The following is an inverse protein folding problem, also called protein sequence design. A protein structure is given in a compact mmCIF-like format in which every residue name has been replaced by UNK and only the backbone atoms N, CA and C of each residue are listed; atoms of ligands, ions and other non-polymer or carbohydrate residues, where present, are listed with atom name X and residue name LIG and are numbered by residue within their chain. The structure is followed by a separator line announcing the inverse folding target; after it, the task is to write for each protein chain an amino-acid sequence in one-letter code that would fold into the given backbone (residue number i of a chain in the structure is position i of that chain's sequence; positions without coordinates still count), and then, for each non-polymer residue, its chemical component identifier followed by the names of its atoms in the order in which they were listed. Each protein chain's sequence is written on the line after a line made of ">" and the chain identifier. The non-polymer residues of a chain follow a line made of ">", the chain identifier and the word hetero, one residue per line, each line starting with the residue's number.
data_IF_469345034632
#
_entry.id   IF_469345034632
#
_cell.length_a   1.000
_cell.length_b   1.000
_cell.length_c   1.000
_cell.angle_alpha   90.00
_cell.angle_beta   90.00
_cell.angle_gamma   90.00
#
_symmetry.space_group_name_H-M   'P 1'
#
loop_
_entity.id
_entity.type
_entity.pdbx_description
1 polymer ?
#
# COMPACT_ATOMS: atom_id res chain seq x y z
N UNK A 1 -30.60 53.78 51.63
CA UNK A 1 -31.39 55.20 50.81
C UNK A 1 -32.01 55.02 49.75
N UNK A 2 -33.52 55.22 50.37
CA UNK A 2 -34.39 55.49 50.26
C UNK A 2 -35.00 55.07 48.38
N UNK A 3 -35.99 54.19 48.38
CA UNK A 3 -37.33 54.61 47.16
C UNK A 3 -38.06 56.02 47.46
N UNK A 4 -39.34 55.30 46.86
CA UNK A 4 -39.99 54.52 46.02
C UNK A 4 -40.65 55.49 44.70
N UNK A 5 -41.74 55.67 43.64
CA UNK A 5 -43.16 55.90 43.87
C UNK A 5 -43.63 55.16 42.54
N UNK A 6 -44.52 54.52 43.14
CA UNK A 6 -45.65 53.95 42.12
C UNK A 6 -46.43 55.41 41.30
N UNK A 7 -46.71 55.06 40.05
CA UNK A 7 -48.64 55.85 40.16
C UNK A 7 -49.44 54.81 39.11
N UNK A 8 -50.51 53.99 39.20
CA UNK A 8 -51.42 54.09 38.63
C UNK A 8 -52.52 54.93 37.79
N UNK A 9 -53.06 54.88 36.96
CA UNK A 9 -54.20 55.57 36.48
C UNK A 9 -55.00 54.35 35.65
N UNK A 10 -56.05 53.77 36.46
CA UNK A 10 -57.38 53.66 35.83
C UNK A 10 -58.75 54.20 34.67
N UNK A 11 -58.92 53.50 34.21
CA UNK A 11 -60.47 54.02 33.34
C UNK A 11 -60.16 53.70 31.61
N UNK A 12 -61.44 53.15 30.96
CA UNK A 12 -63.11 52.93 31.37
C UNK A 12 -63.28 51.80 29.63
N UNK A 13 -64.19 51.35 30.62
CA UNK A 13 -64.89 50.38 28.94
C UNK A 13 -65.64 52.00 27.93
N UNK A 14 -66.31 51.77 27.01
CA UNK A 14 -67.19 50.92 26.55
C UNK A 14 -67.31 50.00 25.48
N UNK A 15 -68.58 49.41 25.49
CA UNK A 15 -69.39 48.44 24.25
C UNK A 15 -69.36 48.72 23.06
N UNK A 16 -69.48 48.33 21.72
CA UNK A 16 -70.21 48.01 20.86
C UNK A 16 -69.60 47.78 19.60
N UNK A 17 -70.29 46.41 19.22
CA UNK A 17 -71.71 45.67 18.64
C UNK A 17 -70.90 44.43 17.28
N UNK A 18 -71.62 43.28 17.38
CA UNK A 18 -71.39 42.23 16.33
C UNK A 18 -71.63 42.90 15.55
N UNK A 19 -70.67 42.02 14.83
CA UNK A 19 -70.73 41.46 12.85
C UNK A 19 -70.19 39.99 12.76
N UNK A 20 -70.94 39.04 12.52
CA UNK A 20 -71.03 37.61 12.59
C UNK A 20 -70.02 37.48 10.95
N UNK A 21 -68.81 37.06 10.86
CA UNK A 21 -68.06 36.51 10.00
C UNK A 21 -68.05 34.98 10.00
N UNK A 22 -68.68 34.16 8.66
CA UNK A 22 -69.28 32.72 8.54
C UNK A 22 -68.00 32.21 8.90
N UNK A 23 -67.88 31.18 9.59
CA UNK A 23 -66.39 30.42 9.94
C UNK A 23 -66.93 28.57 8.58
N UNK A 24 -65.82 29.58 7.64
CA UNK A 24 -65.92 28.04 6.76
C UNK A 24 -64.88 26.92 7.53
N UNK A 25 -65.90 26.37 7.35
CA UNK A 25 -65.42 24.85 8.24
C UNK A 25 -64.90 23.92 7.00
N UNK A 26 -63.55 23.98 6.99
CA UNK A 26 -62.49 22.75 6.26
C UNK A 26 -63.06 21.33 6.78
N UNK A 27 -63.87 21.42 5.92
CA UNK A 27 -64.52 19.51 6.01
C UNK A 27 -62.33 19.31 5.68
N UNK A 28 -62.74 18.43 6.68
CA UNK A 28 -61.49 16.58 7.32
C UNK A 28 -61.58 16.32 5.87
N UNK A 29 -59.70 16.63 5.23
CA UNK A 29 -59.39 15.04 4.24
C UNK A 29 -59.24 13.92 4.88
N UNK A 30 -59.32 12.93 4.18
CA UNK A 30 -59.16 11.93 5.42
C UNK A 30 -57.43 11.77 5.62
N UNK A 31 -57.31 11.68 6.84
CA UNK A 31 -55.74 11.25 7.26
C UNK A 31 -55.36 9.96 6.23
N UNK A 32 -55.79 9.32 5.72
CA UNK A 32 -55.49 8.18 5.15
C UNK A 32 -54.91 8.50 4.01
N UNK A 33 -54.89 10.22 3.23
CA UNK A 33 -54.36 10.11 1.74
C UNK A 33 -52.74 10.53 2.15
N UNK A 34 -52.73 11.64 3.58
CA UNK A 34 -51.32 11.90 3.44
C UNK A 34 -50.28 11.14 4.21
N UNK A 35 -50.76 10.06 4.61
CA UNK A 35 -50.19 8.82 5.08
C UNK A 35 -49.53 7.74 3.87
N UNK A 36 -50.40 8.12 2.90
CA UNK A 36 -50.01 6.64 1.69
C UNK A 36 -49.01 8.04 0.47
N UNK A 37 -49.12 9.19 0.47
CA UNK A 37 -48.15 10.36 -0.22
C UNK A 37 -46.50 10.47 0.53
N UNK A 38 -46.44 10.05 1.75
CA UNK A 38 -45.24 10.11 2.79
C UNK A 38 -44.76 8.99 2.37
N UNK A 39 -45.37 7.45 2.16
CA UNK A 39 -44.33 6.48 1.96
C UNK A 39 -44.38 5.93 0.68
N UNK A 40 -45.33 6.88 0.05
CA UNK A 40 -44.50 6.41 -1.98
C UNK A 40 -43.30 7.50 -1.68
N UNK A 41 -42.84 8.13 -1.36
CA UNK A 41 -41.93 9.39 -1.25
C UNK A 41 -40.41 8.72 -0.92
N UNK A 42 -40.40 8.01 0.09
CA UNK A 42 -39.75 7.40 0.76
C UNK A 42 -39.10 5.59 0.14
N UNK A 43 -40.26 5.52 -1.11
CA UNK A 43 -39.36 4.23 -1.80
C UNK A 43 -39.21 4.78 -3.09
N UNK A 44 -39.05 6.16 -3.13
CA UNK A 44 -38.11 6.64 -4.26
C UNK A 44 -36.64 7.10 -4.13
N UNK A 45 -36.51 6.82 -3.09
CA UNK A 45 -34.90 7.30 -2.32
C UNK A 45 -33.57 6.47 -2.35
N UNK A 46 -33.93 5.09 -2.97
CA UNK A 46 -32.74 4.54 -2.64
C UNK A 46 -32.58 3.31 -3.80
N UNK A 47 -32.59 2.98 -5.17
CA UNK A 47 -31.90 3.44 -5.51
C UNK A 47 -30.45 3.30 -6.02
N UNK A 48 -29.50 2.95 -5.31
CA UNK A 48 -27.88 2.70 -5.63
C UNK A 48 -28.01 2.02 -6.38
N UNK A 49 -27.83 2.86 -7.62
CA UNK A 49 -26.88 2.08 -9.10
C UNK A 49 -25.97 1.65 -8.28
N UNK A 50 -25.33 -0.04 -7.93
CA UNK A 50 -24.04 -0.10 -7.89
C UNK A 50 -23.80 0.24 -9.07
N UNK A 51 -22.75 1.37 -9.17
CA UNK A 51 -21.78 2.09 -10.07
C UNK A 51 -20.57 0.80 -10.92
N UNK A 52 -20.87 0.76 -11.34
CA UNK A 52 -19.94 -0.31 -11.95
C UNK A 52 -18.17 -0.09 -11.46
N UNK A 53 -17.90 -0.96 -10.81
CA UNK A 53 -16.40 -0.98 -9.81
C UNK A 53 -15.45 -0.71 -11.19
N UNK A 54 -14.61 0.80 -10.51
CA UNK A 54 -13.37 0.60 -11.73
C UNK A 54 -12.24 -0.23 -12.01
N UNK A 55 -12.27 -0.74 -13.20
CA UNK A 55 -11.12 -1.51 -13.40
C UNK A 55 -9.81 -1.21 -13.27
N UNK A 56 -9.03 -1.95 -12.41
CA UNK A 56 -7.65 -1.34 -12.68
C UNK A 56 -6.66 -2.21 -12.56
N UNK A 57 -5.53 -2.18 -13.09
CA UNK A 57 -4.74 -3.39 -13.12
C UNK A 57 -3.02 -2.71 -12.37
N UNK A 58 -2.65 -3.48 -11.17
CA UNK A 58 -1.69 -3.06 -11.17
C UNK A 58 -0.37 -3.95 -11.58
N UNK A 59 0.97 -3.34 -11.52
CA UNK A 59 1.81 -4.74 -11.93
C UNK A 59 2.16 -5.63 -11.21
N UNK A 60 1.99 -5.94 -10.18
CA UNK A 60 2.63 -6.82 -8.92
C UNK A 60 1.68 -6.34 -7.80
N UNK A 61 2.09 -7.87 -6.82
CA UNK A 61 0.62 -8.10 -5.75
C UNK A 61 0.64 -7.25 -4.59
N UNK A 62 1.93 -6.64 -4.05
CA UNK A 62 1.77 -5.77 -3.31
C UNK A 62 1.36 -4.23 -3.51
N UNK A 63 1.36 -3.97 -4.57
CA UNK A 63 0.81 -2.76 -5.25
C UNK A 63 -0.86 -2.88 -5.42
N UNK A 64 -1.18 -4.22 -5.92
CA UNK A 64 -2.44 -4.54 -6.15
C UNK A 64 -2.99 -4.41 -4.75
N UNK A 65 -2.79 -4.92 -3.30
CA UNK A 65 -3.42 -4.98 -2.38
C UNK A 65 -3.36 -3.32 -1.81
N UNK A 66 -2.30 -2.11 -1.98
CA UNK A 66 -3.01 -1.01 -1.66
C UNK A 66 -3.58 -0.45 -2.46
N UNK A 67 -3.80 -0.69 -4.02
CA UNK A 67 -5.03 -0.16 -5.00
C UNK A 67 -6.55 -0.76 -4.32
N UNK A 68 -6.81 -1.74 -3.87
CA UNK A 68 -7.59 -2.66 -3.09
C UNK A 68 -7.97 -1.96 -1.84
N UNK A 69 -6.87 -1.75 -1.17
CA UNK A 69 -7.49 -0.89 0.72
C UNK A 69 -7.59 0.16 -0.11
N UNK A 70 -7.30 1.63 -0.77
CA UNK A 70 -7.39 2.43 -1.33
C UNK A 70 -8.47 3.38 -1.92
N UNK A 71 -8.98 2.07 -2.82
CA UNK A 71 -10.01 1.89 -3.52
C UNK A 71 -11.31 1.26 -2.97
N UNK A 72 -11.29 0.61 -2.11
CA UNK A 72 -12.37 0.26 -1.24
C UNK A 72 -13.67 -1.16 -2.64
N UNK A 73 -14.55 -0.79 -2.48
CA UNK A 73 -15.78 -1.71 -3.27
C UNK A 73 -15.67 -0.88 -4.59
N UNK A 74 -15.42 0.54 -4.56
CA UNK A 74 -15.24 1.11 -6.12
C UNK A 74 -14.40 0.69 -7.05
N UNK A 75 -13.50 -0.22 -6.60
CA UNK A 75 -12.75 -0.76 -7.48
C UNK A 75 -12.81 -2.20 -7.88
N UNK A 76 -12.18 -2.74 -8.89
CA UNK A 76 -11.84 -4.24 -9.32
C UNK A 76 -10.47 -3.88 -9.66
N UNK A 77 -9.50 -5.46 -9.16
CA UNK A 77 -8.13 -5.03 -8.99
C UNK A 77 -7.38 -6.59 -9.56
N UNK A 78 -7.36 -6.26 -10.81
CA UNK A 78 -6.67 -7.78 -10.98
C UNK A 78 -4.70 -7.15 -11.19
N UNK A 79 -3.36 -8.30 -10.78
CA UNK A 79 -2.61 -7.51 -11.09
C UNK A 79 -1.75 -8.67 -12.12
N UNK A 80 -0.67 -8.44 -12.80
CA UNK A 80 -0.35 -8.81 -13.77
C UNK A 80 0.94 -10.16 -13.02
N UNK A 81 1.42 -9.39 -11.84
CA UNK A 81 2.41 -10.71 -11.23
C UNK A 81 1.77 -10.46 -9.84
N UNK A 82 1.58 -12.40 -10.00
CA UNK A 82 0.70 -12.88 -8.63
C UNK A 82 1.11 -12.82 -7.08
N UNK A 83 0.76 -13.44 -6.69
CA UNK A 83 1.31 -13.56 -5.07
C UNK A 83 2.66 -14.92 -5.26
N UNK A 84 3.67 -14.36 -4.39
CA UNK A 84 4.86 -15.72 -4.89
C UNK A 84 5.57 -15.63 -6.06
N UNK A 85 5.34 -14.70 -7.01
CA UNK A 85 5.62 -14.00 -8.36
C UNK A 85 6.75 -13.45 -8.51
N UNK A 86 7.95 -13.53 -9.18
CA UNK A 86 8.96 -12.82 -9.30
C UNK A 86 8.86 -11.67 -10.11
N UNK A 87 8.32 -10.30 -9.97
CA UNK A 87 8.37 -9.27 -10.88
C UNK A 87 9.12 -8.61 -11.81
N UNK A 88 10.67 -9.03 -11.46
CA UNK A 88 11.86 -8.58 -11.95
C UNK A 88 12.01 -8.93 -13.63
N UNK A 89 11.77 -10.46 -13.37
CA UNK A 89 11.90 -11.67 -14.35
C UNK A 89 10.71 -11.89 -14.92
N UNK A 90 9.78 -11.25 -15.28
CA UNK A 90 8.01 -11.43 -16.12
C UNK A 90 7.84 -11.47 -17.09
N UNK A 91 7.43 -11.98 -17.39
CA UNK A 91 7.55 -12.37 -19.00
C UNK A 91 6.15 -12.15 -19.67
N UNK A 92 5.54 -11.11 -20.31
CA UNK A 92 4.09 -10.92 -20.35
C UNK A 92 3.75 -11.43 -21.74
N UNK A 93 2.33 -12.05 -21.21
CA UNK A 93 1.57 -12.89 -22.07
C UNK A 93 1.16 -11.91 -22.76
N UNK A 94 -0.08 -12.42 -24.00
CA UNK A 94 -1.16 -11.41 -24.77
C UNK A 94 -2.26 -10.78 -23.62
N UNK A 95 -2.19 -12.37 -22.83
CA UNK A 95 -3.77 -12.00 -22.01
C UNK A 95 -3.69 -10.50 -21.06
N UNK A 96 -2.16 -10.63 -20.59
CA UNK A 96 -2.21 -9.30 -19.99
C UNK A 96 -2.05 -8.03 -20.72
N UNK A 97 -1.70 -8.17 -22.11
CA UNK A 97 -2.07 -6.82 -23.22
C UNK A 97 -3.92 -6.75 -23.06
N UNK A 98 -4.12 -7.76 -23.59
CA UNK A 98 -5.61 -7.51 -23.51
C UNK A 98 -6.32 -6.88 -22.19
N UNK A 99 -5.88 -7.32 -20.74
CA UNK A 99 -6.16 -6.96 -18.91
C UNK A 99 -6.00 -5.17 -18.99
N UNK A 100 -4.87 -4.87 -19.46
CA UNK A 100 -4.56 -3.74 -19.73
C UNK A 100 -6.12 -2.84 -20.48
N UNK A 101 -5.58 -3.17 -21.54
CA UNK A 101 -6.85 -2.73 -23.02
C UNK A 101 -8.15 -2.13 -22.11
N UNK A 102 -8.50 -3.21 -20.87
CA UNK A 102 -9.54 -3.24 -19.83
C UNK A 102 -9.73 -1.94 -19.18
N UNK A 103 -8.43 -1.87 -18.52
CA UNK A 103 -8.25 -1.15 -17.08
C UNK A 103 -8.74 0.50 -17.59
N UNK A 104 -8.61 1.24 -16.64
CA UNK A 104 -9.09 2.71 -16.27
C UNK A 104 -8.09 3.48 -15.70
N UNK A 105 -7.20 2.52 -14.97
CA UNK A 105 -5.80 2.70 -14.28
C UNK A 105 -4.94 1.46 -14.29
N UNK A 106 -3.59 1.67 -15.03
CA UNK A 106 -2.68 0.97 -14.78
C UNK A 106 -1.92 1.79 -13.53
N UNK A 107 -1.07 0.70 -12.58
CA UNK A 107 -0.19 0.98 -11.76
C UNK A 107 0.86 0.44 -11.38
N UNK A 108 1.71 1.24 -11.48
CA UNK A 108 2.90 0.37 -11.46
C UNK A 108 4.29 1.24 -10.64
N UNK A 109 5.13 0.53 -9.96
CA UNK A 109 6.23 0.79 -9.05
C UNK A 109 6.84 2.18 -9.23
N UNK A 110 7.78 2.04 -10.71
CA UNK A 110 8.46 2.79 -11.09
C UNK A 110 10.25 2.52 -10.59
N UNK A 111 11.13 3.37 -10.78
CA UNK A 111 12.04 2.89 -10.06
C UNK A 111 13.31 2.09 -10.68
N UNK A 112 12.52 1.51 -12.28
CA UNK A 112 13.25 0.35 -12.87
C UNK A 112 12.79 -1.16 -12.68
N UNK A 113 11.76 -1.34 -11.76
CA UNK A 113 11.61 -2.42 -10.72
C UNK A 113 10.83 -3.45 -12.24
N UNK A 114 9.91 -3.05 -13.22
CA UNK A 114 9.38 -3.58 -14.07
C UNK A 114 10.04 -3.23 -15.43
N UNK A 115 11.15 -3.58 -15.28
CA UNK A 115 11.69 -3.27 -16.90
C UNK A 115 10.86 -3.34 -17.94
N UNK A 116 9.67 -4.48 -18.25
CA UNK A 116 8.87 -5.08 -19.38
C UNK A 116 7.56 -4.44 -19.01
N UNK A 117 7.37 -3.50 -18.22
CA UNK A 117 6.01 -2.74 -17.99
C UNK A 117 5.70 -1.95 -18.91
N UNK A 118 6.60 -0.89 -19.57
CA UNK A 118 6.85 0.08 -20.69
C UNK A 118 6.38 -0.25 -22.13
N UNK A 119 7.06 -1.80 -22.23
CA UNK A 119 6.79 -2.37 -23.31
C UNK A 119 5.41 -2.92 -23.88
N UNK A 120 4.59 -3.64 -22.29
CA UNK A 120 3.87 -4.08 -22.63
C UNK A 120 2.33 -2.79 -22.72
N UNK A 121 2.77 -1.99 -21.71
CA UNK A 121 1.79 -0.74 -22.11
C UNK A 121 2.04 -0.44 -23.46
N UNK A 122 2.80 -0.40 -24.03
CA UNK A 122 3.04 0.56 -25.58
C UNK A 122 2.72 -0.77 -26.45
N UNK A 123 2.83 -2.13 -26.26
CA UNK A 123 2.21 -3.47 -26.73
C UNK A 123 1.41 -3.45 -26.97
N UNK A 124 0.21 -3.21 -25.77
CA UNK A 124 -1.00 -3.52 -25.77
C UNK A 124 -2.05 -2.38 -26.22
N UNK A 125 -1.15 -1.22 -26.68
CA UNK A 125 -1.90 0.22 -27.54
C UNK A 125 -2.90 0.93 -26.23
N UNK A 126 -2.93 0.34 -25.21
CA UNK A 126 -3.16 1.19 -23.84
C UNK A 126 -3.19 2.47 -23.82
N UNK A 127 -4.26 3.39 -24.18
CA UNK A 127 -3.83 4.77 -23.41
C UNK A 127 -4.73 5.37 -22.77
N UNK A 128 -4.87 4.95 -21.74
CA UNK A 128 -5.55 5.21 -20.18
C UNK A 128 -4.65 5.90 -19.40
N UNK A 129 -4.63 6.36 -18.29
CA UNK A 129 -3.82 6.82 -17.12
C UNK A 129 -3.22 5.62 -16.55
N UNK A 130 -1.70 5.79 -16.62
CA UNK A 130 -0.47 5.30 -16.12
C UNK A 130 0.01 5.95 -14.82
N UNK A 131 -0.22 5.27 -13.59
CA UNK A 131 0.28 5.78 -12.28
C UNK A 131 1.62 5.48 -11.56
N UNK A 132 2.49 6.06 -11.80
CA UNK A 132 3.49 5.89 -10.95
C UNK A 132 3.52 5.92 -9.52
N UNK A 133 3.71 4.80 -8.81
CA UNK A 133 3.54 4.64 -7.43
C UNK A 133 4.47 5.62 -6.70
N UNK A 134 5.66 5.19 -6.80
CA UNK A 134 6.60 5.84 -6.55
C UNK A 134 6.86 7.23 -6.59
N UNK A 135 6.06 7.85 -7.00
CA UNK A 135 6.60 9.48 -7.67
C UNK A 135 6.63 10.23 -5.92
N UNK A 136 7.48 11.37 -5.94
CA UNK A 136 7.85 12.09 -4.82
C UNK A 136 9.17 11.06 -3.83
N UNK A 137 8.91 10.12 -4.10
CA UNK A 137 9.83 8.82 -2.96
C UNK A 137 11.54 9.68 -3.13
N UNK A 138 12.35 9.68 -2.41
CA UNK A 138 13.66 9.72 -2.47
C UNK A 138 13.91 8.71 -2.94
N UNK A 139 14.76 8.36 -4.32
CA UNK A 139 15.27 7.19 -4.49
C UNK A 139 16.81 6.92 -3.76
N UNK A 140 16.70 5.72 -3.56
CA UNK A 140 18.08 5.21 -2.70
C UNK A 140 18.95 4.39 -4.19
N UNK A 141 20.32 5.18 -4.06
CA UNK A 141 21.28 4.61 -5.27
C UNK A 141 21.67 3.21 -4.26
N UNK A 142 22.57 2.25 -5.00
CA UNK A 142 23.06 1.32 -4.79
C UNK A 142 24.29 2.30 -3.71
N UNK A 143 25.09 2.12 -3.04
CA UNK A 143 26.72 1.93 -2.70
C UNK A 143 27.73 1.28 -3.58
N UNK A 144 27.59 1.32 -4.78
CA UNK A 144 28.55 0.78 -5.66
C UNK A 144 29.49 0.12 -5.03
N UNK A 145 29.67 -1.28 -5.20
CA UNK A 145 30.71 -2.11 -4.66
C UNK A 145 32.07 -1.43 -5.10
N UNK A 146 32.63 -1.25 -4.33
CA UNK A 146 33.83 -0.68 -4.49
C UNK A 146 34.72 -2.02 -4.39
N UNK A 147 35.03 -2.56 -5.25
CA UNK A 147 35.43 -3.78 -5.83
C UNK A 147 35.55 -4.20 -7.36
N UNK A 148 36.76 -3.85 -7.59
CA UNK A 148 36.92 -4.49 -9.41
C UNK A 148 36.38 -5.05 -10.39
N UNK A 149 36.94 -3.53 -11.41
CA UNK A 149 36.51 -4.11 -12.56
C UNK A 149 35.76 -2.27 -13.55
N UNK A 150 36.18 -1.36 -13.32
CA UNK A 150 36.16 -0.30 -14.31
C UNK A 150 36.70 -0.32 -15.57
N UNK A 151 34.96 -0.85 -16.02
CA UNK A 151 34.97 -0.15 -17.70
C UNK A 151 34.17 1.05 -17.46
N UNK A 152 35.28 2.18 -17.85
CA UNK A 152 34.59 3.29 -17.86
C UNK A 152 33.46 3.74 -19.24
N UNK A 153 32.08 3.54 -18.62
CA UNK A 153 31.59 3.91 -20.06
C UNK A 153 29.78 4.11 -19.12
N UNK A 154 29.03 5.04 -18.31
CA UNK A 154 28.31 5.71 -17.89
C UNK A 154 27.61 4.60 -16.90
N UNK A 155 28.10 4.46 -15.51
CA UNK A 155 27.30 3.62 -14.93
C UNK A 155 26.04 4.81 -14.63
N UNK A 156 25.06 4.45 -14.87
CA UNK A 156 23.82 4.98 -14.25
C UNK A 156 23.93 4.47 -12.94
N UNK A 157 23.97 5.01 -11.85
CA UNK A 157 23.86 4.52 -10.75
C UNK A 157 22.25 4.54 -10.42
N UNK A 158 22.20 2.96 -10.72
CA UNK A 158 20.92 2.25 -10.73
C UNK A 158 20.06 2.50 -9.41
N UNK A 159 19.09 2.94 -9.18
CA UNK A 159 17.99 3.13 -8.42
C UNK A 159 17.81 1.95 -7.80
N UNK A 160 17.64 1.93 -6.28
CA UNK A 160 17.09 0.21 -5.37
C UNK A 160 15.59 0.36 -5.80
N UNK A 161 14.71 -0.28 -6.18
CA UNK A 161 13.51 -0.36 -6.81
C UNK A 161 12.47 -0.43 -5.36
N UNK A 162 13.19 -1.35 -4.55
CA UNK A 162 12.16 -2.02 -3.89
C UNK A 162 11.69 -0.57 -2.44
N UNK A 163 11.38 0.50 -2.58
CA UNK A 163 10.85 1.44 -1.63
C UNK A 163 9.56 0.91 -0.79
N UNK A 164 9.21 0.19 -1.15
CA UNK A 164 7.93 -0.48 -0.33
C UNK A 164 8.04 -1.04 1.12
N UNK A 165 9.91 -1.70 1.22
CA UNK A 165 10.26 -1.88 2.51
C UNK A 165 10.31 -0.81 3.14
N UNK A 166 10.07 0.45 3.10
CA UNK A 166 10.09 1.64 4.41
C UNK A 166 8.63 1.91 4.28
N UNK A 167 7.47 1.62 5.40
CA UNK A 167 6.45 2.01 5.71
C UNK A 167 6.00 3.71 5.44
N UNK A 168 6.95 4.58 5.37
CA UNK A 168 6.79 6.12 4.67
C UNK A 168 6.51 6.51 3.41
N UNK A 169 7.70 5.00 2.94
CA UNK A 169 7.64 5.70 1.20
C UNK A 169 6.13 4.98 0.84
N UNK A 170 5.46 4.16 1.69
CA UNK A 170 4.25 3.53 1.45
C UNK A 170 3.09 4.74 1.48
N UNK A 171 3.07 5.29 2.68
CA UNK A 171 2.52 6.34 2.66
C UNK A 171 2.28 7.69 1.61
N UNK A 172 3.31 6.84 0.93
CA UNK A 172 3.05 8.08 -0.56
C UNK A 172 2.33 7.46 -1.48
N UNK A 173 3.11 6.31 -1.85
CA UNK A 173 1.92 5.55 -2.70
C UNK A 173 0.61 5.45 -2.30
N UNK A 174 0.19 5.13 -1.41
CA UNK A 174 -1.54 5.24 -1.54
C UNK A 174 -2.01 6.54 -1.32
N UNK A 175 -1.05 7.91 -1.08
CA UNK A 175 -1.67 9.08 -1.35
C UNK A 175 -1.64 9.14 -3.18
N UNK A 176 -1.02 8.77 -3.45
CA UNK A 176 -0.27 8.49 -5.33
C UNK A 176 -1.88 7.88 -5.99
N UNK A 177 -1.86 6.48 -5.29
CA UNK A 177 -3.09 5.78 -5.83
C UNK A 177 -4.02 6.15 -5.45
N UNK A 178 -4.65 7.38 -4.45
CA UNK A 178 -6.06 7.73 -4.18
C UNK A 178 -6.02 9.13 -5.35
N UNK A 179 -4.77 9.76 -5.65
CA UNK A 179 -5.13 10.97 -6.81
C UNK A 179 -5.24 10.20 -8.24
N UNK A 180 -4.06 8.94 -8.41
CA UNK A 180 -4.95 8.47 -9.77
C UNK A 180 -6.14 7.79 -9.94
N UNK A 181 -6.56 7.46 -8.60
CA UNK A 181 -7.98 6.87 -8.41
C UNK A 181 -8.89 8.13 -8.80
N UNK A 182 -8.64 9.08 -8.12
CA UNK A 182 -9.75 10.15 -8.14
C UNK A 182 -9.40 10.88 -9.15
N UNK A 183 -8.86 10.97 -10.05
CA UNK A 183 -8.63 11.47 -11.77
C UNK A 183 -9.22 10.64 -13.01
N UNK A 184 -9.84 9.24 -12.70
CA UNK A 184 -10.56 8.39 -13.72
C UNK A 184 -11.83 8.23 -12.41
N UNK A 185 -12.02 8.41 -11.70
CA UNK A 185 -13.23 8.23 -10.87
C UNK A 185 -13.38 9.63 -9.77
N UNK A 186 -13.81 10.49 -10.80
CA UNK A 186 -14.10 12.08 -9.58
C UNK A 186 -14.80 11.93 -8.50
N UNK A 187 -16.04 10.95 -8.53
CA UNK A 187 -17.12 10.45 -7.67
C UNK A 187 -17.05 9.94 -6.38
N UNK A 188 -15.39 9.03 -6.93
CA UNK A 188 -14.64 8.31 -5.60
C UNK A 188 -14.09 9.12 -4.93
N UNK A 189 -13.24 10.11 -5.15
CA UNK A 189 -12.48 10.91 -5.17
C UNK A 189 -12.27 11.13 -3.07
N UNK A 190 -13.20 11.42 -2.25
CA UNK A 190 -13.53 11.57 -1.42
C UNK A 190 -13.13 9.96 -0.38
N UNK A 191 -13.67 9.09 -0.65
CA UNK A 191 -13.43 7.83 -0.29
C UNK A 191 -12.22 7.27 -0.59
N UNK A 192 -11.57 7.52 -1.58
CA UNK A 192 -10.18 7.29 -2.28
C UNK A 192 -9.30 8.22 -1.13
N UNK A 193 -9.60 9.20 -0.78
CA UNK A 193 -8.88 10.13 0.26
C UNK A 193 -8.83 9.72 1.39
N UNK A 194 -10.63 9.26 1.93
CA UNK A 194 -10.49 8.92 3.37
C UNK A 194 -9.91 7.39 3.56
N UNK A 195 -9.99 6.62 2.48
CA UNK A 195 -9.19 5.18 2.93
C UNK A 195 -7.35 5.50 2.81
N UNK A 196 -6.85 5.77 1.69
CA UNK A 196 -5.57 6.83 2.07
C UNK A 196 -5.26 6.33 3.26
N UNK A 197 -5.51 7.66 3.83
CA UNK A 197 -5.23 8.57 5.43
C UNK A 197 -5.45 7.61 6.77
N UNK A 198 -6.71 6.98 6.20
CA UNK A 198 -6.56 6.45 7.43
C UNK A 198 -5.50 5.14 6.90
N UNK A 199 -5.46 4.51 6.32
CA UNK A 199 -3.99 3.32 5.91
C UNK A 199 -2.67 4.08 6.17
N UNK A 200 -2.33 5.23 6.34
CA UNK A 200 -1.13 6.21 6.62
C UNK A 200 -1.04 5.97 8.16
N UNK A 201 -2.49 6.08 8.66
CA UNK A 201 -2.52 5.86 10.22
C UNK A 201 -1.88 4.22 10.64
N UNK A 202 -2.12 3.46 9.89
CA UNK A 202 -1.81 1.89 9.67
C UNK A 202 0.01 2.02 9.52
N UNK A 203 0.18 2.75 8.67
CA UNK A 203 1.62 2.52 8.10
C UNK A 203 2.69 3.67 9.39
N UNK A 204 1.85 4.10 9.88
CA UNK A 204 2.49 5.37 10.85
C UNK A 204 2.98 4.09 12.42
N UNK A 205 1.92 3.49 12.36
CA UNK A 205 1.59 2.60 13.53
C UNK A 205 2.76 1.02 13.27
N UNK A 206 2.83 0.69 12.16
CA UNK A 206 3.08 -0.34 11.74
C UNK A 206 5.06 -0.06 12.12
N UNK A 207 5.52 1.30 11.05
CA UNK A 207 6.80 2.17 11.38
C UNK A 207 7.41 2.09 13.21
N UNK A 208 6.07 2.41 13.78
CA UNK A 208 6.57 2.77 15.42
C UNK A 208 6.92 1.06 16.21
N UNK A 209 5.50 0.53 15.67
CA UNK A 209 6.06 -1.23 16.17
C UNK A 209 7.50 -1.81 15.46
N UNK A 210 7.92 -1.68 14.08
CA UNK A 210 9.04 -2.36 13.57
C UNK A 210 10.30 -1.87 14.27
N UNK A 211 10.51 -0.13 14.53
CA UNK A 211 11.08 0.40 15.49
C UNK A 211 11.66 -0.22 16.55
N UNK A 212 10.71 -0.44 17.46
CA UNK A 212 10.74 -0.92 18.95
C UNK A 212 10.80 -2.20 19.10
N UNK A 213 10.31 -3.37 17.82
CA UNK A 213 10.88 -4.84 17.34
C UNK A 213 12.16 -4.39 17.24
N UNK A 214 13.16 -3.99 16.27
CA UNK A 214 14.15 -3.66 16.07
C UNK A 214 15.00 -2.93 17.46
N UNK A 215 14.73 -2.37 17.75
CA UNK A 215 15.81 -1.84 19.56
C UNK A 215 15.43 -3.08 19.89
N UNK A 216 14.84 -3.87 20.14
CA UNK A 216 15.38 -5.06 21.18
C UNK A 216 16.72 -6.30 21.20
N UNK A 217 17.08 -5.38 19.87
CA UNK A 217 18.16 -6.29 19.35
C UNK A 217 19.12 -5.41 19.50
N UNK A 218 20.53 -6.15 20.26
CA UNK A 218 21.64 -4.86 19.86
C UNK A 218 22.24 -4.75 18.77
N UNK A 219 23.01 -3.23 18.48
CA UNK A 219 23.15 -2.79 17.34
C UNK A 219 24.27 -3.66 16.51
N UNK A 220 25.12 -4.25 17.42
CA UNK A 220 26.31 -5.41 16.79
C UNK A 220 25.58 -6.65 16.03
N UNK A 221 24.28 -6.78 16.60
CA UNK A 221 23.59 -8.27 15.93
C UNK A 221 22.81 -7.90 15.22
N UNK A 222 22.44 -6.76 14.86
CA UNK A 222 21.75 -6.70 13.83
C UNK A 222 22.02 -6.69 12.23
N UNK A 223 22.53 -7.85 11.94
CA UNK A 223 22.84 -8.48 10.38
C UNK A 223 22.21 -9.61 10.21
N UNK A 224 21.73 -9.89 8.86
CA UNK A 224 21.02 -10.71 8.26
C UNK A 224 21.68 -11.07 6.75
N UNK A 225 21.34 -12.53 6.52
CA UNK A 225 21.05 -12.35 4.84
C UNK A 225 20.15 -13.46 4.11
N UNK A 226 19.99 -12.27 3.11
CA UNK A 226 18.48 -12.64 2.11
C UNK A 226 19.28 -13.28 0.90
N UNK A 227 18.19 -13.47 -0.19
CA UNK A 227 18.19 -13.98 -1.28
C UNK A 227 18.76 -12.86 -1.91
N UNK A 228 18.69 -11.58 -2.15
CA UNK A 228 18.89 -10.64 -3.29
C UNK A 228 19.03 -9.32 -2.25
N UNK A 229 18.94 -8.30 -3.15
CA UNK A 229 19.36 -7.30 -2.37
C UNK A 229 18.37 -6.05 -2.11
N UNK A 230 16.96 -6.73 -1.72
CA UNK A 230 15.69 -6.17 -1.56
C UNK A 230 15.54 -5.05 -0.90
N UNK A 231 16.28 -4.95 0.91
CA UNK A 231 15.65 -4.40 2.27
C UNK A 231 15.95 -3.11 2.16
N UNK A 232 17.37 -2.45 1.17
CA UNK A 232 18.17 -1.61 1.50
C UNK A 232 17.24 -0.11 2.21
N UNK A 233 15.64 0.07 1.70
CA UNK A 233 15.34 0.86 2.00
C UNK A 233 14.83 0.69 4.04
N UNK A 234 14.48 -0.93 4.03
CA UNK A 234 14.62 -1.28 5.37
C UNK A 234 15.93 -0.93 6.22
N UNK A 235 17.00 -1.33 5.74
CA UNK A 235 18.21 -1.05 6.05
C UNK A 235 18.63 0.63 6.80
N UNK A 236 18.30 1.29 5.85
CA UNK A 236 18.13 2.37 6.30
C UNK A 236 17.60 3.05 7.00
N UNK A 237 16.13 2.17 7.15
CA UNK A 237 14.93 3.53 8.30
C UNK A 237 15.41 2.31 9.46
N UNK A 238 15.77 1.14 9.72
CA UNK A 238 15.74 0.91 11.15
C UNK A 238 16.93 0.29 11.49
N UNK A 239 18.14 0.77 10.44
CA UNK A 239 19.90 0.48 11.47
C UNK A 239 19.69 -1.35 11.14
N UNK A 240 19.67 -1.92 10.55
CA UNK A 240 19.77 -3.37 10.37
C UNK A 240 20.58 -3.31 8.81
N UNK A 241 21.50 -4.15 8.45
CA UNK A 241 22.41 -4.59 7.83
C UNK A 241 22.30 -5.54 7.66
N UNK A 242 21.72 -5.91 5.78
CA UNK A 242 21.34 -6.96 5.15
C UNK A 242 22.52 -6.87 3.86
N UNK A 243 23.02 -8.24 3.73
CA UNK A 243 23.96 -8.89 2.99
C UNK A 243 22.80 -10.15 2.03
N UNK A 244 23.10 -9.88 0.76
CA UNK A 244 22.79 -10.97 -0.31
C UNK A 244 24.18 -10.79 -1.22
N UNK A 245 23.58 -12.57 -2.15
CA UNK A 245 24.58 -13.03 -2.78
C UNK A 245 24.22 -12.63 -3.92
N UNK A 246 22.82 -12.09 -4.88
CA UNK A 246 22.37 -11.54 -5.65
C UNK A 246 22.39 -10.23 -5.51
N UNK A 247 22.43 -9.59 -6.09
CA UNK A 247 22.15 -7.76 -6.07
C UNK A 247 20.69 -7.16 -6.24
N UNK A 248 20.48 -6.17 -6.46
CA UNK A 248 18.62 -5.54 -6.22
C UNK A 248 17.97 -6.25 -7.81
N UNK A 249 18.50 -6.90 -8.96
CA UNK A 249 18.14 -7.20 -9.93
C UNK A 249 18.05 -9.09 -10.07
N UNK A 250 17.02 -9.65 -9.86
CA UNK A 250 17.35 -11.00 -9.93
C UNK A 250 17.32 -11.95 -11.70
N UNK A 251 17.86 -11.30 -12.02
CA UNK A 251 17.97 -11.50 -13.39
C UNK A 251 19.36 -12.05 -13.32
N UNK A 252 20.32 -11.53 -13.04
CA UNK A 252 21.64 -12.35 -12.98
C UNK A 252 21.88 -13.42 -11.45
N UNK A 253 22.80 -14.30 -11.82
CA UNK A 253 22.77 -15.63 -10.72
C UNK A 253 24.23 -14.85 -10.28
N UNK A 254 24.60 -15.19 -9.18
CA UNK A 254 25.82 -14.92 -8.25
C UNK A 254 26.68 -15.54 -9.05
N UNK A 255 28.22 -15.00 -9.61
CA UNK A 255 29.07 -15.64 -9.52
C UNK A 255 29.68 -16.96 -8.25
N UNK A 256 30.64 -17.57 -8.55
CA UNK A 256 31.08 -18.78 -7.59
C UNK A 256 32.12 -17.84 -6.81
N UNK A 257 32.45 -16.84 -7.24
CA UNK A 257 33.67 -16.11 -6.14
C UNK A 257 32.85 -15.42 -5.26
N UNK A 258 31.40 -14.77 -5.81
CA UNK A 258 30.85 -14.02 -5.25
C UNK A 258 29.91 -14.75 -3.79
N UNK A 259 29.54 -15.91 -3.82
CA UNK A 259 29.21 -16.66 -3.00
C UNK A 259 30.02 -17.25 -1.98
N UNK A 260 31.42 -17.30 -2.60
CA UNK A 260 32.42 -18.04 -1.63
C UNK A 260 33.29 -16.86 -0.77
N UNK A 261 32.75 -15.50 -0.90
CA UNK A 261 33.40 -14.12 -0.59
C UNK A 261 32.43 -14.00 0.90
N UNK A 262 31.20 -14.30 0.26
CA UNK A 262 29.80 -13.95 1.20
C UNK A 262 29.71 -14.69 2.47
N UNK A 263 30.12 -16.09 2.09
CA UNK A 263 30.38 -17.56 2.92
C UNK A 263 31.45 -17.09 3.79
N UNK A 264 32.69 -16.51 3.29
CA UNK A 264 33.70 -15.94 4.30
C UNK A 264 33.72 -14.97 5.44
N UNK A 265 32.55 -14.08 4.34
CA UNK A 265 32.09 -12.93 5.56
C UNK A 265 31.50 -13.63 6.49
N UNK A 266 30.16 -13.86 6.01
CA UNK A 266 29.32 -14.71 7.44
C UNK A 266 29.69 -15.37 8.23
N UNK A 267 30.74 -16.27 8.07
CA UNK A 267 31.83 -17.08 9.42
C UNK A 267 32.54 -15.63 10.14
N UNK A 268 33.16 -14.76 9.47
CA UNK A 268 34.18 -14.17 10.19
C UNK A 268 33.27 -13.17 11.44
N UNK A 269 31.89 -12.56 10.32
CA UNK A 269 30.93 -11.43 11.32
C UNK A 269 30.40 -12.63 12.05
N UNK A 270 30.09 -14.16 12.37
CA UNK A 270 29.35 -14.77 12.90
C UNK A 270 27.95 -14.82 12.80
N UNK A 271 27.25 -14.28 11.53
CA UNK A 271 26.10 -14.25 11.26
C UNK A 271 25.05 -14.98 11.16
N UNK A 272 24.35 -15.50 12.03
CA UNK A 272 23.59 -16.78 12.11
C UNK A 272 22.10 -16.89 11.63
N UNK A 273 21.82 -15.31 11.03
CA UNK A 273 20.19 -14.69 10.58
C UNK A 273 20.85 -15.36 8.70
N UNK A 274 19.94 -16.05 8.29
CA UNK A 274 19.98 -16.37 6.91
C UNK A 274 18.14 -16.27 6.51
N UNK A 275 17.72 -16.31 5.12
CA UNK A 275 16.38 -16.33 5.43
C UNK A 275 16.20 -16.14 3.93
N UNK A 276 15.81 -17.65 3.30
CA UNK A 276 15.12 -17.35 1.59
C UNK A 276 13.78 -16.18 1.46
N UNK A 277 13.88 -15.62 0.53
CA UNK A 277 12.32 -15.26 0.10
C UNK A 277 11.31 -15.66 -0.76
N UNK A 278 10.55 -15.24 -0.83
CA UNK A 278 8.94 -16.18 -0.98
C UNK A 278 9.08 -16.70 -2.50
N UNK A 279 9.55 -15.55 -3.18
CA UNK A 279 9.85 -15.91 -4.53
C UNK A 279 11.47 -15.84 -5.32
N UNK A 280 11.97 -16.66 -4.62
CA UNK A 280 13.65 -17.04 -4.48
C UNK A 280 13.32 -18.62 -4.63
N UNK A 281 14.51 -18.85 -5.43
CA UNK A 281 15.05 -20.20 -5.47
C UNK A 281 15.76 -20.60 -4.29
N UNK A 282 14.95 -21.37 -3.51
CA UNK A 282 15.77 -21.74 -2.08
C UNK A 282 17.00 -22.76 -2.29
N UNK A 283 17.30 -23.15 -3.34
CA UNK A 283 18.71 -24.09 -3.27
C UNK A 283 19.87 -23.41 -3.20
N UNK A 284 20.06 -22.18 -3.43
CA UNK A 284 21.51 -21.25 -3.25
C UNK A 284 21.43 -20.89 -1.83
N UNK A 285 20.53 -20.37 -1.49
CA UNK A 285 20.61 -19.91 -0.16
C UNK A 285 20.56 -21.24 1.08
N UNK A 286 19.99 -22.68 0.83
CA UNK A 286 20.40 -23.26 1.52
C UNK A 286 21.66 -23.41 1.74
N UNK A 287 22.42 -23.76 0.49
CA UNK A 287 23.35 -24.74 0.34
C UNK A 287 24.94 -23.44 1.13
N UNK A 288 24.53 -21.96 0.96
CA UNK A 288 25.07 -21.11 1.21
C UNK A 288 24.83 -20.99 2.98
N UNK A 289 23.78 -21.34 3.47
CA UNK A 289 23.30 -21.42 4.64
C UNK A 289 24.32 -22.54 5.64
N UNK A 290 24.68 -23.65 5.10
CA UNK A 290 24.89 -24.63 4.82
C UNK A 290 26.71 -25.04 5.46
N UNK A 291 26.58 -24.14 4.25
CA UNK A 291 28.44 -24.12 3.92
C UNK A 291 29.23 -22.78 4.92
N UNK A 292 28.18 -21.90 5.18
CA UNK A 292 28.67 -20.82 6.53
C UNK A 292 28.33 -21.43 8.09
N UNK A 293 27.74 -22.73 8.37
CA UNK A 293 27.60 -22.63 9.63
C UNK A 293 26.31 -22.03 10.47
N UNK A 294 25.32 -21.38 9.12
CA UNK A 294 24.49 -20.53 9.73
C UNK A 294 23.09 -20.99 9.90
N UNK A 295 22.03 -20.48 10.46
CA UNK A 295 20.56 -20.94 10.99
C UNK A 295 19.61 -20.36 9.29
N UNK A 296 18.99 -21.49 8.67
CA UNK A 296 18.21 -21.11 7.61
C UNK A 296 16.95 -20.48 8.25
N UNK A 297 16.18 -19.28 8.58
CA UNK A 297 15.19 -19.09 9.01
C UNK A 297 13.71 -19.37 8.17
N UNK A 298 12.80 -18.54 8.68
CA UNK A 298 11.27 -19.09 8.25
C UNK A 298 11.66 -18.12 6.73
N UNK A 299 10.77 -18.56 5.31
CA UNK A 299 10.95 -17.42 4.40
C UNK A 299 10.19 -15.93 4.82
N UNK A 300 10.62 -14.87 3.97
CA UNK A 300 10.61 -13.34 4.18
C UNK A 300 10.11 -13.10 2.75
N UNK A 301 8.83 -12.79 2.52
CA UNK A 301 8.87 -11.79 1.89
C UNK A 301 9.20 -10.14 1.55
N UNK A 302 9.84 -10.67 0.23
CA UNK A 302 10.50 -9.35 -0.46
C UNK A 302 9.20 -8.39 -1.36
N UNK A 303 9.33 -8.73 -2.49
CA UNK A 303 8.78 -8.58 -3.98
C UNK A 303 7.33 -8.76 -3.90
N UNK A 304 6.67 -9.69 -3.37
CA UNK A 304 5.50 -10.53 -3.45
C UNK A 304 5.16 -10.83 -2.15
N UNK A 305 3.40 -10.72 -2.25
CA UNK A 305 2.64 -10.95 -1.10
C UNK A 305 2.54 -12.01 -1.26
N UNK A 306 2.28 -13.07 -0.35
CA UNK A 306 1.73 -14.70 -0.27
C UNK A 306 -0.24 -14.73 -0.61
N UNK A 307 -0.01 -16.25 -1.17
CA UNK A 307 -1.32 -16.34 -1.36
C UNK A 307 -2.03 -16.05 -0.10
N UNK A 308 -3.69 -15.95 0.41
CA UNK A 308 -4.40 -15.19 1.17
C UNK A 308 -4.21 -16.39 2.37
N UNK A 309 -4.09 -17.87 2.08
CA UNK A 309 -4.15 -18.04 3.50
C UNK A 309 -2.51 -18.43 4.46
N UNK A 310 -1.60 -17.89 3.93
CA UNK A 310 -0.29 -17.59 4.18
C UNK A 310 -0.27 -16.21 5.26
N UNK A 311 1.00 -16.06 5.81
CA UNK A 311 1.33 -15.02 6.30
C UNK A 311 1.66 -13.56 5.67
N UNK A 312 2.03 -13.26 4.48
CA UNK A 312 2.49 -12.65 3.87
C UNK A 312 1.22 -12.28 2.84
N UNK A 313 -0.18 -11.97 3.40
CA UNK A 313 -1.63 -12.36 2.15
C UNK A 313 -1.25 -10.43 1.76
N UNK A 314 -1.27 -9.51 3.14
CA UNK A 314 -1.60 -8.03 2.69
C UNK A 314 -0.11 -7.24 3.08
N UNK A 315 -0.03 -6.42 2.44
CA UNK A 315 1.44 -5.74 2.72
C UNK A 315 1.76 -5.61 4.48
N UNK A 316 1.00 -4.87 5.08
CA UNK A 316 0.52 -5.23 7.16
C UNK A 316 1.22 -6.66 7.73
N UNK A 317 0.56 -7.30 6.83
CA UNK A 317 0.82 -8.78 7.28
C UNK A 317 2.56 -9.23 7.15
N UNK A 318 2.84 -8.82 5.74
CA UNK A 318 4.08 -9.20 4.71
C UNK A 318 5.03 -8.35 5.98
N UNK A 319 4.87 -7.36 5.93
CA UNK A 319 5.56 -6.63 6.97
C UNK A 319 5.84 -6.85 8.49
N UNK A 320 4.82 -7.23 9.05
CA UNK A 320 4.47 -8.02 10.16
C UNK A 320 5.98 -9.29 10.69
N UNK A 321 5.03 -10.00 9.61
CA UNK A 321 5.84 -11.42 9.31
C UNK A 321 7.22 -10.95 9.11
N UNK A 322 8.03 -10.40 8.33
CA UNK A 322 9.11 -10.29 7.75
C UNK A 322 9.59 -9.43 9.54
N UNK A 323 9.11 -8.50 9.77
CA UNK A 323 9.78 -8.22 10.93
C UNK A 323 10.08 -9.32 12.59
N UNK A 324 9.14 -9.93 12.42
CA UNK A 324 9.08 -10.82 13.74
C UNK A 324 9.74 -11.85 13.52
N UNK A 325 10.26 -12.52 12.18
CA UNK A 325 11.47 -13.39 11.56
C UNK A 325 12.59 -12.96 11.72
N UNK A 326 12.53 -11.58 11.17
CA UNK A 326 14.09 -10.98 11.37
C UNK A 326 14.89 -10.64 13.09
N UNK A 327 13.52 -10.14 13.30
CA UNK A 327 14.30 -9.87 14.97
C UNK A 327 14.79 -11.76 15.61
N UNK A 328 13.68 -12.55 15.32
CA UNK A 328 13.94 -13.91 15.70
C UNK A 328 15.17 -14.58 15.57
N UNK A 329 15.75 -14.34 14.19
CA UNK A 329 16.82 -14.13 13.45
C UNK A 329 18.24 -14.04 13.91
N UNK A 330 18.04 -12.65 14.27
CA UNK A 330 19.06 -11.76 14.64
C UNK A 330 19.54 -11.70 16.27
N UNK A 331 18.69 -12.48 17.01
CA UNK A 331 19.11 -12.96 18.29
C UNK A 331 19.80 -13.91 18.25
N UNK A 332 19.67 -14.77 17.05
CA UNK A 332 20.78 -16.00 17.16
C UNK A 332 22.37 -15.59 17.15
N UNK A 333 22.94 -14.19 16.07
CA UNK A 333 23.91 -13.66 16.06
C UNK A 333 24.54 -13.53 17.60
#
# INVERSE_FOLDING_TARGET
>A
MSGPLANSFTYSKPMTTMNSIDTFSLSALPRRFILASATALALLGSQAFAADKLPVTASFSILGDLVRVVGGERVVVTTLVGANEDAHVFEAKPADAKTLLTSKLVVINGLGFEPWAGKLIKASGYKGETLVATKGVKPRHMEGEQGHGAHAGHAHEEADPHAWQNPNNVALYVRNIAAGLAKVDAAGAVTYQANAEAYVKELQALDAWTKAQIATIPADKRKVITSHDAFGYFAAQYGVKFLAPQGVNTEAEPSAKQVAQLIKQIQREKIRAVFVENMSNPKLIAQLSKDAGATLGASLYADALSNADQPGATYLQMMRHNVTQLVAGMKLN
#
